data_IF_361559654523
#
_entry.id   IF_361559654523
#
_cell.length_a   1.000
_cell.length_b   1.000
_cell.length_c   1.000
_cell.angle_alpha   90.00
_cell.angle_beta   90.00
_cell.angle_gamma   90.00
#
_symmetry.space_group_name_H-M   'P 1'
#
loop_
_entity.id
_entity.type
_entity.pdbx_description
1 polymer ?
#
# COMPACT_ATOMS: atom_id res chain seq x y z
N UNK A 1 -11.23 -17.16 32.81
CA UNK A 1 -10.33 -17.49 31.44
C UNK A 1 -11.84 -17.62 30.35
N UNK A 2 -12.42 -17.30 29.23
CA UNK A 2 -12.85 -16.95 28.67
C UNK A 2 -12.54 -18.26 27.66
N UNK A 3 -13.44 -19.33 27.59
CA UNK A 3 -13.23 -20.71 26.26
C UNK A 3 -13.50 -20.01 25.34
N UNK A 4 -12.91 -20.51 24.27
CA UNK A 4 -12.95 -19.93 22.63
C UNK A 4 -13.93 -20.40 21.88
N UNK A 5 -15.20 -21.42 22.66
CA UNK A 5 -16.48 -21.77 22.29
C UNK A 5 -17.37 -20.90 23.43
N UNK A 6 -17.18 -19.63 23.81
CA UNK A 6 -17.95 -18.51 24.98
C UNK A 6 -18.76 -17.76 23.42
N UNK A 7 -20.03 -17.78 23.51
CA UNK A 7 -20.48 -16.89 22.30
C UNK A 7 -21.29 -15.76 22.36
N UNK A 8 -20.40 -15.39 23.70
CA UNK A 8 -20.03 -13.88 23.96
C UNK A 8 -18.63 -13.23 23.73
N UNK A 9 -17.65 -13.94 23.73
CA UNK A 9 -16.47 -14.23 23.10
C UNK A 9 -15.86 -14.24 21.52
N UNK A 10 -17.25 -15.22 21.22
CA UNK A 10 -17.32 -15.05 19.64
C UNK A 10 -18.12 -14.44 18.76
N UNK A 11 -19.13 -13.43 19.54
CA UNK A 11 -19.80 -12.49 19.05
C UNK A 11 -18.70 -11.16 18.94
N UNK A 12 -17.90 -10.86 20.21
CA UNK A 12 -17.19 -10.08 19.94
C UNK A 12 -15.82 -10.20 19.13
N UNK A 13 -15.03 -11.32 18.51
CA UNK A 13 -14.51 -11.34 17.77
C UNK A 13 -14.90 -11.07 16.47
N UNK A 14 -16.22 -11.48 16.28
CA UNK A 14 -17.07 -11.49 14.90
C UNK A 14 -17.51 -9.93 14.77
N UNK A 15 -17.71 -8.96 15.48
CA UNK A 15 -17.75 -7.63 15.51
C UNK A 15 -16.49 -7.06 15.58
N UNK A 16 -15.61 -7.74 15.77
CA UNK A 16 -14.10 -6.93 15.71
C UNK A 16 -13.74 -6.90 14.18
N UNK A 17 -14.14 -8.40 13.69
CA UNK A 17 -13.75 -8.66 12.22
C UNK A 17 -14.28 -7.21 11.35
N UNK A 18 -15.89 -7.85 12.02
CA UNK A 18 -16.64 -6.52 11.11
C UNK A 18 -16.23 -4.89 11.05
N UNK A 19 -15.86 -4.85 12.30
CA UNK A 19 -14.98 -3.64 12.44
C UNK A 19 -14.13 -3.77 11.54
N UNK A 20 -12.93 -4.44 11.74
CA UNK A 20 -11.71 -4.34 10.93
C UNK A 20 -11.98 -4.54 9.32
N UNK A 21 -13.28 -4.87 9.07
CA UNK A 21 -13.50 -5.33 7.64
C UNK A 21 -14.39 -3.79 6.75
N UNK A 22 -14.78 -2.96 8.34
CA UNK A 22 -15.56 -1.89 7.68
C UNK A 22 -14.68 -0.83 7.32
N UNK A 23 -13.44 -0.72 8.28
CA UNK A 23 -12.43 0.35 7.92
C UNK A 23 -11.55 0.08 6.50
N UNK A 24 -11.59 1.10 5.64
CA UNK A 24 -11.41 1.23 4.51
C UNK A 24 -9.90 1.57 4.24
N UNK A 25 -8.87 0.40 4.53
CA UNK A 25 -7.49 1.05 4.92
C UNK A 25 -6.60 0.66 3.86
N UNK A 26 -5.99 1.83 3.63
CA UNK A 26 -5.70 2.20 2.19
C UNK A 26 -4.00 1.45 1.95
N UNK A 27 -3.61 0.42 0.95
CA UNK A 27 -2.32 -0.13 0.98
C UNK A 27 -1.49 0.47 -0.15
N UNK A 28 -0.46 0.60 0.35
CA UNK A 28 0.66 0.90 -0.75
C UNK A 28 1.84 0.62 -0.92
N UNK A 29 2.15 0.07 -2.38
CA UNK A 29 3.46 -0.71 -2.42
C UNK A 29 4.60 0.53 -3.36
N UNK A 30 5.70 0.81 -2.03
CA UNK A 30 6.79 1.39 -2.81
C UNK A 30 7.83 0.78 -3.33
N UNK A 31 8.65 0.68 -4.17
CA UNK A 31 9.92 -0.21 -4.51
C UNK A 31 10.97 1.50 -4.30
N UNK A 32 11.79 1.04 -3.25
CA UNK A 32 13.21 1.58 -3.80
C UNK A 32 13.80 1.35 -5.28
N UNK A 33 13.96 2.41 -5.84
CA UNK A 33 14.69 2.53 -7.25
C UNK A 33 15.79 3.91 -6.98
N UNK A 34 16.99 3.47 -8.36
CA UNK A 34 17.93 4.51 -8.25
C UNK A 34 17.84 4.78 -9.85
N UNK A 35 18.18 6.09 -10.11
CA UNK A 35 18.95 6.47 -11.29
C UNK A 35 20.12 5.89 -11.82
N UNK A 36 20.60 5.66 -12.28
CA UNK A 36 22.42 5.03 -12.82
C UNK A 36 22.91 5.94 -13.23
N UNK A 37 24.13 6.00 -12.25
CA UNK A 37 24.90 6.86 -12.76
C UNK A 37 25.89 6.93 -14.15
N UNK A 38 25.63 8.16 -14.64
CA UNK A 38 26.02 7.99 -15.99
C UNK A 38 26.26 9.64 -16.13
N UNK A 39 26.82 9.68 -17.32
CA UNK A 39 27.38 11.48 -18.00
C UNK A 39 26.04 12.41 -17.88
N UNK A 40 24.85 11.72 -18.29
CA UNK A 40 23.80 12.76 -18.06
C UNK A 40 22.61 12.35 -17.35
N UNK A 41 23.20 11.84 -16.50
CA UNK A 41 22.21 11.23 -15.08
C UNK A 41 22.60 11.45 -13.15
N UNK A 42 21.92 11.77 -12.80
CA UNK A 42 21.16 12.95 -11.51
C UNK A 42 21.98 11.59 -10.49
N UNK A 43 21.84 10.50 -10.68
CA UNK A 43 22.44 9.27 -9.59
C UNK A 43 21.87 9.27 -8.42
N UNK A 44 20.28 9.93 -8.38
CA UNK A 44 19.12 10.06 -7.67
C UNK A 44 18.93 8.68 -6.73
N UNK A 45 18.39 8.26 -5.83
CA UNK A 45 17.98 6.81 -5.06
C UNK A 45 16.87 7.34 -4.46
N UNK A 46 15.82 6.61 -4.45
CA UNK A 46 14.88 6.49 -3.43
C UNK A 46 13.60 5.69 -3.66
N UNK A 47 12.34 6.35 -3.08
CA UNK A 47 11.10 5.56 -3.26
C UNK A 47 10.19 6.19 -4.35
N UNK A 48 10.08 5.23 -5.22
CA UNK A 48 8.78 4.95 -6.26
C UNK A 48 7.42 4.11 -5.55
N UNK A 49 6.34 5.23 -5.52
CA UNK A 49 4.83 4.34 -6.01
C UNK A 49 4.70 3.61 -6.39
N UNK A 50 4.90 2.03 -6.41
CA UNK A 50 4.42 1.03 -7.17
C UNK A 50 2.94 0.84 -7.48
N UNK A 51 2.28 0.49 -7.00
CA UNK A 51 0.85 0.07 -6.37
C UNK A 51 -0.05 0.55 -5.12
N UNK A 52 -1.08 1.00 -5.04
CA UNK A 52 -1.80 1.60 -4.18
C UNK A 52 -3.08 0.60 -4.57
N UNK A 53 -3.99 0.50 -3.33
CA UNK A 53 -5.37 -0.38 -3.24
C UNK A 53 -5.41 0.09 -2.13
N UNK A 54 -6.87 -0.23 -2.03
CA UNK A 54 -7.63 -0.09 -0.77
C UNK A 54 -8.64 -1.22 -0.10
N UNK A 55 -8.39 -1.81 0.84
CA UNK A 55 -9.59 -3.25 1.19
C UNK A 55 -10.55 -3.28 1.04
N UNK A 56 -10.85 -4.19 -0.01
CA UNK A 56 -11.86 -4.68 -0.72
C UNK A 56 -13.01 -4.97 -0.14
N UNK A 57 -14.54 -4.80 0.00
CA UNK A 57 -15.21 -5.54 0.99
C UNK A 57 -15.94 -6.16 0.32
N UNK A 58 -16.05 -7.43 1.36
CA UNK A 58 -16.59 -8.70 0.88
C UNK A 58 -17.55 -8.81 -0.08
N UNK A 59 -17.25 -9.59 -1.25
CA UNK A 59 -18.21 -9.12 -2.77
C UNK A 59 -18.16 -8.12 -3.73
N UNK A 60 -16.92 -7.80 -3.44
CA UNK A 60 -16.28 -6.51 -4.14
C UNK A 60 -15.52 -6.94 -5.25
N UNK A 61 -15.41 -6.80 -6.79
CA UNK A 61 -14.32 -7.74 -7.25
C UNK A 61 -13.18 -7.09 -7.05
N UNK A 62 -11.89 -7.82 -7.07
CA UNK A 62 -10.49 -7.64 -6.67
C UNK A 62 -9.64 -6.71 -7.39
N UNK A 63 -10.21 -7.10 -8.94
CA UNK A 63 -9.94 -6.01 -10.14
C UNK A 63 -10.40 -5.10 -10.30
N UNK A 64 -11.37 -4.38 -9.80
CA UNK A 64 -11.97 -2.64 -9.98
C UNK A 64 -11.49 -1.78 -8.85
N UNK A 65 -11.26 -2.32 -8.36
CA UNK A 65 -9.76 -1.07 -7.26
C UNK A 65 -8.51 -0.82 -7.59
N UNK A 66 -7.97 -1.68 -8.32
CA UNK A 66 -6.52 -1.73 -8.77
C UNK A 66 -6.33 0.24 -9.36
N UNK A 67 -5.48 0.99 -8.46
CA UNK A 67 -5.01 1.95 -8.83
C UNK A 67 -4.07 1.87 -10.18
N UNK A 68 -4.01 2.59 -11.04
CA UNK A 68 -2.81 2.08 -12.29
C UNK A 68 -1.69 2.05 -11.75
N UNK A 69 -1.09 1.15 -12.00
CA UNK A 69 0.47 1.37 -11.69
C UNK A 69 1.57 2.45 -12.80
N UNK A 70 1.73 2.95 -12.07
CA UNK A 70 3.40 3.95 -13.15
C UNK A 70 4.20 2.91 -13.54
N UNK A 71 3.71 2.38 -15.10
CA UNK A 71 4.75 1.59 -15.61
C UNK A 71 5.77 1.75 -16.52
N UNK A 72 5.75 3.07 -15.95
CA UNK A 72 7.03 4.00 -16.87
C UNK A 72 7.67 4.49 -15.32
N UNK A 73 8.77 3.63 -15.08
CA UNK A 73 9.75 4.62 -14.10
C UNK A 73 10.55 5.08 -13.94
N UNK A 74 10.22 6.40 -13.74
CA UNK A 74 10.98 7.57 -14.51
C UNK A 74 11.72 8.54 -12.76
N UNK A 75 13.09 8.61 -12.67
CA UNK A 75 13.35 9.88 -12.15
C UNK A 75 12.91 11.09 -11.93
N UNK A 76 12.52 11.44 -10.50
CA UNK A 76 11.73 12.68 -10.38
C UNK A 76 13.30 13.89 -11.11
N UNK A 77 14.12 13.38 -11.01
CA UNK A 77 15.41 14.62 -10.75
C UNK A 77 15.80 14.84 -12.71
N UNK A 78 15.68 13.91 -13.34
CA UNK A 78 16.55 14.09 -14.19
C UNK A 78 15.86 13.62 -15.65
N UNK A 79 14.23 13.22 -15.29
CA UNK A 79 13.31 12.20 -16.47
C UNK A 79 14.14 10.58 -16.84
N UNK A 80 15.34 10.34 -16.53
CA UNK A 80 16.16 8.91 -17.27
C UNK A 80 14.82 7.62 -16.38
N UNK A 81 14.86 6.38 -16.96
CA UNK A 81 14.60 5.22 -16.81
C UNK A 81 15.19 5.32 -15.12
N UNK A 82 14.94 4.53 -14.36
CA UNK A 82 15.55 3.81 -13.22
C UNK A 82 15.60 2.61 -12.63
N UNK A 83 16.50 1.92 -12.25
CA UNK A 83 16.67 0.69 -12.00
C UNK A 83 15.84 0.69 -10.66
N UNK A 84 15.15 -0.99 -10.59
CA UNK A 84 14.75 -1.45 -9.69
C UNK A 84 15.42 -1.76 -8.50
N UNK A 85 15.30 -1.94 -7.56
CA UNK A 85 16.56 -2.48 -6.41
C UNK A 85 16.02 -3.82 -5.87
N UNK A 86 14.79 -4.20 -6.51
CA UNK A 86 13.82 -5.48 -6.21
C UNK A 86 13.76 -4.93 -4.15
N UNK A 87 14.13 -4.40 -3.81
CA UNK A 87 13.68 -3.89 -2.42
C UNK A 87 12.20 -3.02 -2.17
N UNK A 88 11.31 -3.44 -1.57
CA UNK A 88 10.12 -2.83 -1.74
C UNK A 88 9.62 -2.21 -0.51
N UNK A 89 8.70 -1.79 0.46
CA UNK A 89 7.61 -1.76 1.59
C UNK A 89 6.32 -1.52 1.31
N UNK A 90 5.70 -2.39 2.02
CA UNK A 90 4.06 -2.07 2.07
C UNK A 90 3.98 -1.11 3.02
N UNK A 91 3.72 0.00 3.11
CA UNK A 91 2.70 0.57 4.05
C UNK A 91 1.08 0.70 4.23
N UNK A 92 0.77 0.79 5.37
CA UNK A 92 -0.88 1.03 5.74
C UNK A 92 -1.05 2.56 6.03
N UNK A 93 -1.44 2.98 4.93
CA UNK A 93 -2.61 4.16 5.20
C UNK A 93 -3.26 4.23 6.09
N UNK A 94 -3.12 5.26 7.45
CA UNK A 94 -4.23 5.33 8.30
C UNK A 94 -4.89 6.24 7.56
N UNK A 95 -5.93 6.09 7.82
CA UNK A 95 -6.78 8.15 7.24
C UNK A 95 -6.18 9.17 8.43
N UNK A 96 -6.00 9.96 7.42
CA UNK A 96 -5.12 11.17 8.23
C UNK A 96 -6.17 11.88 9.56
N UNK A 97 -5.90 12.61 10.39
CA UNK A 97 -6.51 12.58 11.30
C UNK A 97 -7.58 13.77 10.38
N UNK A 98 -8.40 14.41 11.14
CA UNK A 98 -9.70 15.10 10.22
C UNK A 98 -8.36 16.98 10.92
N UNK A 99 -7.85 17.52 9.62
CA UNK A 99 -7.20 18.83 9.69
C UNK A 99 -8.30 19.79 10.39
N UNK A 100 -8.27 20.21 11.17
CA UNK A 100 -9.36 21.28 11.92
C UNK A 100 -9.00 22.77 11.40
#
# INVERSE_FOLDING_TARGET
MPTFDDPAFLARVDAAEEAAMADPVARVLLTHAVCPTASDRCGWQGWLLEAAWRRIAPGEDPFSRRAPAITNQICPNCGAEVFRTYVSRELVAEEPAPRN
#
